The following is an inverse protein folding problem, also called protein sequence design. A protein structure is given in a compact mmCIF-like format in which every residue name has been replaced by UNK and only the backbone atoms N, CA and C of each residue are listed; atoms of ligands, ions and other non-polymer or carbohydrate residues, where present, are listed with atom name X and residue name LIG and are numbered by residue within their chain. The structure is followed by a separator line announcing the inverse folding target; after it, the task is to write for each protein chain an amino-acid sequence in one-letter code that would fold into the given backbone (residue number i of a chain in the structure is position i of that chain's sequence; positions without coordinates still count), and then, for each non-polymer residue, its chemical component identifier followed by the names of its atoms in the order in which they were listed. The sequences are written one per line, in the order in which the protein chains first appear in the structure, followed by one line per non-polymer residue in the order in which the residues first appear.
data_IF_619999605179
#
_entry.id   IF_619999605179
#
_cell.length_a   1.000
_cell.length_b   1.000
_cell.length_c   1.000
_cell.angle_alpha   90.00
_cell.angle_beta   90.00
_cell.angle_gamma   90.00
#
_symmetry.space_group_name_H-M   'P 1'
#
loop_
_entity.id
_entity.type
_entity.pdbx_description
1 polymer ?
#
# COMPACT_ATOMS: atom_id res chain seq x y z
N UNK A 1 -3.91 -13.25 5.89
CA UNK A 1 -2.67 -12.84 5.71
C UNK A 1 -2.58 -13.49 4.22
N UNK A 2 -1.51 -12.04 3.85
CA UNK A 2 -1.52 -12.04 1.94
C UNK A 2 0.06 -12.09 1.92
N UNK A 3 0.48 -13.14 0.74
CA UNK A 3 2.03 -12.30 0.37
C UNK A 3 2.12 -11.70 -0.45
N UNK A 4 0.67 -10.96 -1.07
CA UNK A 4 1.29 -10.04 -2.27
C UNK A 4 1.71 -8.75 -1.83
N UNK A 5 1.61 -8.24 -0.49
CA UNK A 5 2.46 -6.75 -0.18
C UNK A 5 3.59 -6.59 0.32
N UNK A 6 4.32 -6.73 1.92
CA UNK A 6 5.40 -6.96 2.04
C UNK A 6 6.32 -8.35 1.96
N UNK A 7 5.70 -9.29 1.35
CA UNK A 7 6.54 -10.72 0.43
C UNK A 7 6.72 -9.87 -0.89
N UNK A 8 6.24 -8.79 -1.66
CA UNK A 8 6.47 -9.00 -2.73
C UNK A 8 5.88 -10.00 -4.05
N UNK A 9 5.25 -11.09 -3.56
CA UNK A 9 4.96 -12.01 -4.11
C UNK A 9 3.12 -12.18 -4.70
N UNK A 10 2.80 -10.64 -4.96
CA UNK A 10 1.19 -10.56 -5.81
C UNK A 10 0.99 -11.04 -6.99
N UNK A 11 1.89 -11.45 -7.55
CA UNK A 11 1.73 -12.44 -8.66
C UNK A 11 1.37 -13.57 -8.50
N UNK A 12 1.70 -14.07 -7.46
CA UNK A 12 1.50 -15.70 -6.84
C UNK A 12 0.19 -16.10 -6.52
N UNK A 13 -0.89 -14.69 -6.23
CA UNK A 13 -1.96 -15.10 -6.21
C UNK A 13 -2.04 -15.55 -4.50
N UNK A 14 -1.46 -16.01 -3.77
CA UNK A 14 -1.72 -16.71 -2.39
C UNK A 14 -1.90 -15.56 -0.98
N UNK A 15 -2.18 -16.18 -0.46
CA UNK A 15 -2.29 -15.90 1.16
C UNK A 15 -3.10 -17.25 1.85
N UNK A 16 -3.07 -16.87 3.23
CA UNK A 16 -3.50 -17.91 4.25
C UNK A 16 -4.46 -17.40 4.99
N UNK A 17 -5.43 -18.50 5.51
CA UNK A 17 -6.14 -17.78 6.57
C UNK A 17 -5.66 -18.62 7.87
N UNK A 18 -5.36 -17.96 9.22
CA UNK A 18 -5.41 -18.70 10.48
C UNK A 18 -6.72 -18.30 11.49
N UNK A 19 -7.30 -19.74 12.27
CA UNK A 19 -8.44 -19.39 12.48
C UNK A 19 -8.47 -20.69 13.50
N UNK A 20 -9.91 -21.03 14.33
CA UNK A 20 -9.97 -22.01 14.75
C UNK A 20 -10.44 -23.25 14.08
N UNK A 21 -10.36 -23.89 14.34
CA UNK A 21 -10.46 -25.36 13.48
C UNK A 21 -11.58 -25.67 12.64
N UNK A 22 -12.86 -25.09 13.42
CA UNK A 22 -14.16 -25.46 12.94
C UNK A 22 -14.56 -24.55 11.96
N UNK A 23 -13.80 -23.35 12.05
CA UNK A 23 -13.73 -21.98 11.25
C UNK A 23 -13.15 -22.41 10.18
N UNK A 24 -12.02 -23.22 10.01
CA UNK A 24 -11.11 -23.42 8.96
C UNK A 24 -11.97 -24.35 8.18
N UNK A 25 -12.70 -25.45 8.87
CA UNK A 25 -13.13 -26.72 8.09
C UNK A 25 -14.47 -26.22 7.17
N UNK A 26 -15.05 -25.08 7.98
CA UNK A 26 -16.35 -24.49 7.20
C UNK A 26 -15.85 -23.85 5.70
N UNK A 27 -14.35 -23.03 6.16
CA UNK A 27 -14.44 -22.13 4.77
C UNK A 27 -13.53 -23.22 3.87
N UNK A 28 -13.04 -24.19 4.57
CA UNK A 28 -12.57 -25.30 3.03
C UNK A 28 -13.64 -25.69 2.72
N UNK A 29 -14.98 -25.94 3.02
CA UNK A 29 -16.00 -26.68 1.92
C UNK A 29 -16.36 -25.31 0.95
N UNK A 30 -16.38 -24.28 0.98
CA UNK A 30 -16.76 -22.78 0.20
C UNK A 30 -14.92 -22.71 -0.42
N UNK A 31 -14.43 -23.10 -0.58
CA UNK A 31 -12.89 -23.36 -1.51
C UNK A 31 -13.49 -24.21 -2.78
N UNK A 32 -13.01 -23.55 -3.84
CA UNK A 32 -12.69 -24.15 -5.55
C UNK A 32 -11.43 -25.21 -5.23
N UNK A 33 -11.68 -26.17 -6.30
CA UNK A 33 -10.89 -27.16 -6.24
C UNK A 33 -9.48 -26.91 -6.71
N UNK A 34 -8.51 -27.25 -6.47
CA UNK A 34 -7.22 -27.18 -7.06
C UNK A 34 -7.11 -25.02 -6.64
N UNK A 35 -7.47 -24.58 -5.61
CA UNK A 35 -7.57 -23.24 -5.67
C UNK A 35 -6.03 -22.35 -5.69
N UNK A 36 -4.70 -22.88 -5.70
CA UNK A 36 -3.64 -22.47 -5.67
C UNK A 36 -2.68 -23.74 -6.47
N UNK A 37 -2.07 -22.83 -7.68
CA UNK A 37 -1.14 -23.49 -8.16
C UNK A 37 0.33 -24.46 -7.30
N UNK A 38 1.04 -25.13 -7.95
CA UNK A 38 1.99 -25.91 -7.35
C UNK A 38 3.31 -24.67 -7.14
N UNK A 39 3.74 -23.68 -8.61
CA UNK A 39 4.72 -22.99 -8.05
C UNK A 39 4.30 -21.81 -6.77
N UNK A 40 3.29 -21.29 -6.93
CA UNK A 40 2.64 -20.57 -5.75
C UNK A 40 2.87 -21.29 -4.63
N UNK A 41 2.23 -22.59 -3.92
CA UNK A 41 2.92 -23.24 -2.70
C UNK A 41 4.46 -23.32 -2.61
N UNK A 42 5.20 -23.68 -3.64
CA UNK A 42 6.57 -23.58 -3.49
C UNK A 42 6.98 -22.48 -3.06
N UNK A 43 6.82 -21.12 -3.58
CA UNK A 43 7.20 -20.22 -3.54
C UNK A 43 6.71 -19.57 -2.01
N UNK A 44 5.69 -20.03 -1.21
CA UNK A 44 5.54 -20.11 -0.06
C UNK A 44 6.20 -20.62 1.07
N UNK A 45 6.74 -22.15 0.05
CA UNK A 45 7.65 -22.82 1.46
C UNK A 45 9.06 -22.16 1.51
N UNK A 46 9.32 -21.56 0.37
CA UNK A 46 10.57 -20.88 -0.02
C UNK A 46 10.63 -19.72 1.42
N UNK A 47 9.82 -18.43 0.85
CA UNK A 47 9.29 -17.75 1.91
C UNK A 47 9.36 -18.20 3.37
N UNK A 48 8.79 -18.73 3.47
CA UNK A 48 9.06 -19.38 5.04
C UNK A 48 9.91 -19.99 5.25
N UNK A 49 10.82 -19.99 4.89
CA UNK A 49 12.40 -20.29 5.52
C UNK A 49 13.09 -19.14 5.42
N UNK A 50 12.83 -17.83 4.89
CA UNK A 50 13.33 -16.47 4.83
C UNK A 50 12.73 -15.68 5.33
N UNK A 51 11.97 -16.30 6.61
CA UNK A 51 11.06 -15.45 7.34
C UNK A 51 11.34 -14.41 7.63
N UNK A 52 13.06 -14.27 8.31
CA UNK A 52 13.47 -13.08 9.04
C UNK A 52 13.69 -12.27 8.32
N UNK A 53 14.07 -12.28 6.60
CA UNK A 53 14.00 -11.34 5.48
C UNK A 53 13.36 -10.69 5.36
N UNK A 54 12.29 -11.13 5.32
CA UNK A 54 11.06 -10.83 5.57
C UNK A 54 10.24 -10.02 6.00
N UNK A 55 10.61 -10.39 7.67
CA UNK A 55 10.37 -9.41 8.76
C UNK A 55 10.95 -8.11 8.59
N UNK A 56 12.40 -7.85 8.46
CA UNK A 56 13.47 -7.17 8.01
C UNK A 56 12.67 -5.84 6.69
N UNK A 57 12.46 -6.55 5.73
CA UNK A 57 11.49 -6.00 4.68
C UNK A 57 10.21 -5.05 5.32
N UNK A 58 9.12 -5.76 5.91
CA UNK A 58 8.36 -5.05 6.43
C UNK A 58 8.84 -3.96 7.30
N UNK A 59 9.80 -4.59 8.20
CA UNK A 59 10.18 -3.37 9.06
C UNK A 59 10.38 -1.83 8.47
N UNK A 60 11.58 -2.06 6.80
CA UNK A 60 11.86 -1.12 6.42
C UNK A 60 10.78 -0.60 5.83
N UNK A 61 9.36 -1.29 5.32
CA UNK A 61 8.13 -0.56 4.56
C UNK A 61 7.55 0.42 5.88
N UNK A 62 7.63 0.42 6.79
CA UNK A 62 6.90 0.46 8.57
C UNK A 62 7.83 1.58 8.61
N UNK A 63 9.37 1.49 8.56
CA UNK A 63 10.08 3.03 9.13
C UNK A 63 10.09 4.04 7.72
N UNK A 64 9.84 3.48 6.19
CA UNK A 64 9.52 4.75 4.95
C UNK A 64 8.31 5.04 4.88
N UNK A 65 7.32 4.50 5.73
CA UNK A 65 6.07 5.17 5.98
C UNK A 65 5.99 6.31 6.91
N UNK A 66 6.48 5.72 8.17
CA UNK A 66 6.42 6.69 9.20
C UNK A 66 7.24 7.70 9.12
N UNK A 67 8.21 7.98 7.96
CA UNK A 67 9.17 8.92 7.44
C UNK A 67 8.25 9.89 6.47
N UNK A 68 7.84 9.45 5.71
CA UNK A 68 6.90 10.06 4.81
C UNK A 68 5.42 10.70 4.96
N UNK A 69 4.94 10.14 6.18
CA UNK A 69 4.03 10.29 6.62
C UNK A 69 4.27 11.92 7.85
N UNK A 70 5.62 11.93 8.50
CA UNK A 70 6.10 13.44 9.11
C UNK A 70 5.99 14.01 8.19
N UNK A 71 6.74 13.92 7.07
CA UNK A 71 7.16 14.72 5.67
C UNK A 71 5.92 15.37 5.13
N UNK A 72 5.12 14.71 4.83
CA UNK A 72 3.79 15.22 4.30
C UNK A 72 2.91 15.99 5.63
N UNK A 73 2.90 15.30 6.87
CA UNK A 73 2.76 16.31 7.88
C UNK A 73 2.79 18.42 7.68
N UNK A 74 4.18 17.73 7.56
CA UNK A 74 4.62 18.88 7.43
C UNK A 74 4.38 20.43 6.31
N UNK A 75 3.95 19.55 5.04
CA UNK A 75 3.03 19.72 4.12
C UNK A 75 1.95 20.55 4.00
N UNK A 76 1.62 22.40 4.05
CA UNK A 76 0.54 23.37 4.64
C UNK A 76 -0.70 22.66 3.10
N UNK A 77 -1.22 22.61 3.74
CA UNK A 77 -2.42 22.07 3.08
C UNK A 77 -2.75 20.91 2.77
N UNK A 78 -1.84 19.45 3.10
CA UNK A 78 -2.25 18.19 3.15
C UNK A 78 -2.69 17.71 4.41
N UNK A 79 -3.55 17.05 4.38
CA UNK A 79 -4.29 15.89 5.34
C UNK A 79 -4.04 14.49 5.49
N UNK A 80 -2.93 13.90 6.18
CA UNK A 80 -2.85 12.74 5.61
C UNK A 80 -3.21 11.96 7.32
N UNK A 81 -3.33 10.54 6.53
CA UNK A 81 -3.77 9.66 8.02
C UNK A 81 -2.85 8.41 8.31
N UNK A 82 -3.27 8.29 9.98
CA UNK A 82 -2.05 7.26 9.93
C UNK A 82 -2.28 6.14 9.57
N UNK A 83 -1.36 5.13 9.61
CA UNK A 83 -1.58 3.92 8.52
C UNK A 83 -0.87 2.67 9.08
N UNK A 84 -0.97 1.75 8.80
CA UNK A 84 -0.54 0.46 9.50
C UNK A 84 -0.05 -0.57 8.18
N UNK A 85 -0.35 -0.17 6.66
CA UNK A 85 0.01 -0.76 5.46
C UNK A 85 1.10 -0.13 4.76
N UNK A 86 1.37 -0.55 3.94
CA UNK A 86 2.05 -0.53 3.09
C UNK A 86 1.71 1.00 1.82
N UNK A 87 1.11 1.90 2.37
CA UNK A 87 0.69 3.26 2.09
C UNK A 87 0.12 4.04 2.74
N UNK A 88 -0.33 5.43 2.37
CA UNK A 88 -0.85 6.15 3.30
C UNK A 88 -1.85 7.09 2.27
N UNK A 89 -3.29 6.84 3.13
CA UNK A 89 -4.35 8.21 2.45
C UNK A 89 -4.01 9.08 3.20
N UNK A 90 -4.33 10.38 1.73
CA UNK A 90 -4.12 11.66 2.00
C UNK A 90 -4.91 12.40 1.70
N UNK A 91 -5.72 13.56 1.58
CA UNK A 91 -6.62 14.49 0.70
C UNK A 91 -5.53 16.16 1.03
N UNK A 92 -5.81 17.04 -0.08
CA UNK A 92 -5.02 18.38 -0.21
C UNK A 92 -6.36 19.48 0.17
N UNK A 93 -6.29 20.82 0.19
CA UNK A 93 -7.14 21.94 0.18
C UNK A 93 -7.25 21.87 -1.57
N UNK A 94 -6.86 21.44 -2.43
CA UNK A 94 -6.83 21.69 -4.00
C UNK A 94 -8.50 20.22 -4.93
N UNK A 95 -8.37 19.56 -3.59
CA UNK A 95 -9.08 18.25 -4.16
C UNK A 95 -8.36 17.36 -4.55
N UNK A 96 -8.85 15.97 -4.85
CA UNK A 96 -8.67 14.37 -5.31
C UNK A 96 -8.22 14.45 -6.86
N UNK A 97 -9.31 15.18 -7.36
CA UNK A 97 -9.20 15.29 -9.49
C UNK A 97 -7.79 16.14 -9.36
N UNK A 98 -7.64 17.20 -9.31
CA UNK A 98 -6.94 18.75 -9.16
C UNK A 98 -5.81 17.79 -8.91
N UNK A 99 -5.01 17.26 -7.86
CA UNK A 99 -4.19 16.63 -6.66
C UNK A 99 -3.53 15.44 -7.86
N UNK A 100 -4.30 14.46 -8.08
CA UNK A 100 -4.43 13.74 -9.23
C UNK A 100 -3.57 14.03 -10.60
N UNK A 101 -4.23 14.53 -11.06
CA UNK A 101 -4.14 15.34 -12.35
C UNK A 101 -2.26 16.21 -12.80
N UNK A 102 -2.55 16.70 -11.20
CA UNK A 102 -0.88 17.35 -11.13
C UNK A 102 0.06 16.59 -11.09
N UNK A 103 0.02 15.50 -10.15
CA UNK A 103 0.78 14.49 -9.94
C UNK A 103 1.41 13.50 -10.88
N UNK A 104 0.27 13.46 -12.16
CA UNK A 104 0.53 12.83 -13.18
C UNK A 104 1.15 13.11 -14.33
N UNK A 105 1.23 14.77 -14.29
CA UNK A 105 1.76 15.64 -15.44
C UNK A 105 3.15 15.40 -14.61
N UNK A 106 3.91 15.39 -13.34
CA UNK A 106 4.75 15.37 -12.78
C UNK A 106 5.60 13.74 -12.94
N UNK A 107 5.05 13.29 -13.64
CA UNK A 107 5.37 11.33 -13.57
C UNK A 107 4.95 10.88 -12.25
N UNK A 108 4.22 11.11 -11.12
CA UNK A 108 3.84 10.59 -10.07
C UNK A 108 2.34 9.86 -10.00
N UNK A 109 2.02 8.50 -10.29
CA UNK A 109 1.23 8.08 -10.15
C UNK A 109 0.60 7.45 -8.82
N UNK A 110 -0.55 8.36 -8.28
CA UNK A 110 -0.93 7.42 -7.25
C UNK A 110 -2.55 7.12 -7.32
N UNK A 111 -3.31 6.62 -6.38
CA UNK A 111 -4.67 5.92 -6.54
C UNK A 111 -5.39 6.84 -6.02
N UNK A 112 -6.29 7.25 -6.90
CA UNK A 112 -7.55 7.94 -6.81
C UNK A 112 -8.64 6.84 -5.97
N UNK A 113 -8.75 7.18 -4.60
CA UNK A 113 -10.17 6.56 -4.31
C UNK A 113 -11.59 7.30 -3.75
N UNK A 114 -11.23 8.26 -4.02
CA UNK A 114 -12.01 9.62 -3.82
C UNK A 114 -14.08 9.30 -4.30
N UNK A 115 -13.66 7.96 -4.98
CA UNK A 115 -15.14 7.38 -5.41
C UNK A 115 -15.89 6.44 -4.40
N UNK A 116 -14.80 6.14 -3.52
CA UNK A 116 -15.77 4.96 -2.41
C UNK A 116 -16.23 5.90 -0.99
N UNK A 117 -17.34 5.62 -0.70
CA UNK A 117 -18.21 6.13 0.51
C UNK A 117 -17.25 6.67 1.54
N UNK A 118 -17.05 6.64 1.94
CA UNK A 118 -16.09 7.09 3.22
C UNK A 118 -14.60 7.72 3.16
N UNK A 119 -14.16 7.74 1.78
CA UNK A 119 -13.01 8.15 1.15
C UNK A 119 -13.09 9.13 0.16
N UNK A 120 -13.65 9.98 0.31
CA UNK A 120 -14.45 11.49 -0.53
C UNK A 120 -13.19 12.18 -0.48
N UNK A 121 -12.36 12.80 -1.63
CA UNK A 121 -11.35 13.76 -2.27
C UNK A 121 -10.62 12.91 -1.49
N UNK A 122 -9.97 11.60 -1.36
CA UNK A 122 -8.76 10.91 -1.11
C UNK A 122 -8.49 10.64 -2.01
N UNK A 123 -6.54 10.51 -1.83
CA UNK A 123 -6.20 9.67 -2.86
C UNK A 123 -5.11 8.50 -1.63
N UNK A 124 -4.68 7.86 -2.23
CA UNK A 124 -3.72 6.77 -1.63
C UNK A 124 -1.96 6.84 -2.70
N UNK A 125 -0.83 7.25 -1.56
CA UNK A 125 0.15 6.60 -2.29
C UNK A 125 0.70 5.65 -1.66
N UNK A 126 1.37 4.66 -2.25
CA UNK A 126 1.89 3.49 -2.12
C UNK A 126 3.51 3.78 -1.00
N UNK A 127 4.03 3.18 -0.34
CA UNK A 127 5.35 3.48 -0.17
C UNK A 127 5.77 2.86 -0.56
N UNK A 128 7.09 3.50 -1.41
CA UNK A 128 8.10 2.99 -2.31
C UNK A 128 9.96 3.19 -1.70
N UNK A 129 10.78 2.93 -2.53
CA UNK A 129 11.96 3.25 -1.84
C UNK A 129 12.11 5.14 -1.12
N UNK A 130 13.48 4.98 -1.01
CA UNK A 130 13.50 6.21 -0.30
C UNK A 130 13.36 7.00 -1.38
N UNK A 131 14.18 6.64 -2.73
CA UNK A 131 14.35 8.00 -4.26
C UNK A 131 12.92 7.87 -4.34
N UNK A 132 11.61 6.92 -4.31
CA UNK A 132 10.24 7.25 -5.22
C UNK A 132 9.60 8.00 -4.07
N UNK A 133 10.14 7.79 -2.77
CA UNK A 133 9.15 8.68 -1.94
C UNK A 133 9.96 9.92 -1.78
N UNK A 134 10.49 10.07 -1.88
CA UNK A 134 11.57 11.84 -2.32
C UNK A 134 11.09 12.45 -3.28
N UNK A 135 10.64 11.36 -4.67
CA UNK A 135 9.90 12.08 -6.12
C UNK A 135 8.94 12.46 -5.60
N UNK A 136 7.93 11.45 -5.13
CA UNK A 136 6.74 11.76 -4.75
C UNK A 136 6.06 13.32 -3.62
N UNK A 137 7.05 13.25 -2.73
CA UNK A 137 6.97 14.15 -1.86
C UNK A 137 7.33 15.52 -2.70
N UNK A 138 8.47 15.83 -2.72
CA UNK A 138 8.44 16.96 -3.95
C UNK A 138 7.42 17.32 -5.35
N UNK A 139 7.07 16.09 -5.83
CA UNK A 139 5.99 16.48 -6.43
C UNK A 139 4.86 16.73 -6.22
N UNK A 140 4.12 16.71 -4.96
CA UNK A 140 2.78 16.92 -3.69
C UNK A 140 3.16 18.81 -3.50
N UNK A 141 4.19 18.41 -2.94
CA UNK A 141 4.93 20.15 -2.30
C UNK A 141 4.84 21.01 -3.32
N UNK A 142 5.30 20.50 -4.77
CA UNK A 142 5.24 22.12 -6.03
C UNK A 142 3.50 21.56 -6.57
N UNK A 143 2.66 20.94 -6.50
CA UNK A 143 1.46 20.55 -6.90
C UNK A 143 0.58 21.86 -5.94
N UNK A 144 1.02 21.76 -5.02
CA UNK A 144 0.36 22.83 -3.75
C UNK A 144 0.94 24.18 -3.57
N UNK A 145 1.79 24.33 -4.20
CA UNK A 145 2.85 25.71 -4.58
C UNK A 145 1.95 26.33 -5.89
N UNK A 146 2.11 25.68 -6.79
CA UNK A 146 1.58 25.78 -7.96
C UNK A 146 0.48 26.23 -7.99
N UNK A 147 -0.80 25.55 -7.02
CA UNK A 147 -2.10 25.62 -6.76
C UNK A 147 -2.98 26.55 -6.18
N UNK A 148 -1.67 27.18 -5.12
CA UNK A 148 -2.56 28.69 -4.52
C UNK A 148 -2.45 30.09 -5.34
#
# INVERSE_FOLDING_TARGET
RTFSKALALAGLRLGYLLGAPELAAEMRKAQQPYPVNRVSIEAARVAAKHRDLLRERAREIARARDGLYQRMMAVPGVEVFPSKGNFLLFRTGLGAKRTFASLLQQGVLVRDVSGHPELEEMLRVAIGTPAENEIFHRALTRTLQEGT
#
